data_IF_686880182967
#
_entry.id   IF_686880182967
#
_cell.length_a   1.000
_cell.length_b   1.000
_cell.length_c   1.000
_cell.angle_alpha   90.00
_cell.angle_beta   90.00
_cell.angle_gamma   90.00
#
_symmetry.space_group_name_H-M   'P 1'
#
loop_
_entity.id
_entity.type
_entity.pdbx_description
1 polymer ?
#
# COMPACT_ATOMS: atom_id res chain seq x y z
N UNK A 1 -1.75 -4.45 -12.87
CA UNK A 1 -0.40 -3.43 -13.58
C UNK A 1 -2.06 -2.95 -14.38
N UNK A 2 -1.75 -0.99 -14.92
CA UNK A 2 -2.54 -0.70 -16.15
C UNK A 2 -1.70 -0.58 -17.02
N UNK A 3 -1.67 -0.10 -18.78
CA UNK A 3 -1.08 -0.40 -19.33
C UNK A 3 -1.95 0.28 -20.33
N UNK A 4 -1.49 1.46 -21.24
CA UNK A 4 -2.09 2.03 -22.66
C UNK A 4 -1.88 1.08 -23.78
N UNK A 5 -3.03 1.08 -23.65
CA UNK A 5 -3.47 0.06 -24.87
C UNK A 5 -3.17 0.50 -26.90
N UNK A 6 -2.68 1.81 -26.92
CA UNK A 6 -2.13 1.83 -28.08
C UNK A 6 -0.89 1.95 -28.45
N UNK A 7 -0.16 2.14 -26.89
CA UNK A 7 1.36 2.15 -26.63
C UNK A 7 1.90 1.14 -26.23
N UNK A 8 1.30 0.55 -25.48
CA UNK A 8 2.05 -0.94 -24.71
C UNK A 8 2.93 -0.39 -23.46
N UNK A 9 2.78 1.17 -23.27
CA UNK A 9 3.41 1.41 -22.40
C UNK A 9 3.10 1.29 -20.48
N UNK A 10 3.29 1.14 -19.75
CA UNK A 10 2.80 0.84 -18.05
C UNK A 10 2.78 1.97 -17.84
N UNK A 11 1.57 2.26 -17.02
CA UNK A 11 0.23 3.73 -17.27
C UNK A 11 0.54 3.75 -15.71
N UNK A 12 0.44 2.09 -14.78
CA UNK A 12 0.82 2.54 -13.31
C UNK A 12 0.58 1.14 -13.05
N UNK A 13 0.83 0.90 -11.68
CA UNK A 13 0.52 -0.24 -10.86
C UNK A 13 0.12 0.22 -9.34
N UNK A 14 -0.66 -1.16 -9.01
CA UNK A 14 -1.29 -1.12 -8.05
C UNK A 14 -1.00 -2.53 -7.10
N UNK A 15 -1.19 -3.06 -5.60
CA UNK A 15 -0.93 -4.07 -5.15
C UNK A 15 -1.89 -3.56 -3.89
N UNK A 16 -2.53 -5.10 -3.67
CA UNK A 16 -3.49 -5.27 -2.80
C UNK A 16 -3.25 -6.35 -2.35
N UNK A 17 -3.58 -6.30 -0.72
CA UNK A 17 -3.46 -7.42 0.38
C UNK A 17 -4.78 -7.71 0.76
N UNK A 18 -4.90 -9.26 0.32
CA UNK A 18 -6.13 -9.86 0.61
C UNK A 18 -5.85 -10.18 2.46
N UNK A 19 -7.02 -10.13 3.01
CA UNK A 19 -7.00 -10.86 4.50
C UNK A 19 -6.37 -12.65 4.30
N UNK A 20 -5.35 -12.99 4.78
CA UNK A 20 -4.96 -14.37 5.09
C UNK A 20 -6.19 -15.41 5.28
N UNK A 21 -6.98 -14.97 5.69
CA UNK A 21 -8.73 -16.15 5.91
C UNK A 21 -9.00 -16.43 4.13
N UNK A 22 -9.15 -15.15 3.82
CA UNK A 22 -10.07 -15.44 2.44
C UNK A 22 -8.85 -15.43 1.16
N UNK A 23 -7.53 -14.81 1.49
CA UNK A 23 -6.29 -15.37 0.14
C UNK A 23 -6.12 -16.94 0.35
N UNK A 24 -6.08 -17.64 1.69
CA UNK A 24 -5.66 -18.59 1.77
C UNK A 24 -6.99 -19.96 1.56
N UNK A 25 -8.00 -19.57 1.72
CA UNK A 25 -9.23 -20.37 1.45
C UNK A 25 -9.09 -21.43 0.59
N UNK A 26 -9.91 -22.47 0.77
CA UNK A 26 -10.14 -23.43 0.06
C UNK A 26 -10.42 -23.26 -2.01
N UNK A 27 -11.42 -22.71 -1.64
CA UNK A 27 -11.74 -21.03 -2.78
C UNK A 27 -11.66 -19.79 -2.60
N UNK A 28 -10.21 -19.52 -3.02
CA UNK A 28 -9.64 -18.10 -2.85
C UNK A 28 -10.62 -16.64 -3.37
N UNK A 29 -10.85 -15.59 -2.52
CA UNK A 29 -11.39 -14.36 -2.75
C UNK A 29 -9.96 -13.54 -4.15
N UNK A 30 -10.17 -13.40 -5.31
CA UNK A 30 -9.44 -12.28 -6.05
C UNK A 30 -8.00 -12.97 -6.23
N UNK A 31 -8.22 -14.45 -6.69
CA UNK A 31 -6.57 -15.47 -7.12
C UNK A 31 -6.09 -14.49 -7.91
N UNK A 32 -6.75 -14.09 -9.05
CA UNK A 32 -5.37 -12.99 -10.19
C UNK A 32 -5.04 -12.36 -9.78
N UNK A 33 -5.10 -11.47 -8.21
CA UNK A 33 -4.65 -10.51 -7.46
C UNK A 33 -3.43 -10.90 -6.49
N UNK A 34 -3.78 -12.10 -6.69
CA UNK A 34 -2.05 -12.99 -5.66
C UNK A 34 -1.26 -12.87 -6.21
N UNK A 35 0.19 -12.65 -5.87
CA UNK A 35 1.48 -12.88 -6.15
C UNK A 35 1.68 -14.11 -6.21
N UNK A 36 2.57 -15.04 -7.14
CA UNK A 36 2.57 -16.35 -6.92
C UNK A 36 3.85 -16.33 -5.55
N UNK A 37 4.10 -17.31 -4.91
CA UNK A 37 5.04 -17.29 -3.97
C UNK A 37 6.74 -17.24 -4.41
N UNK A 38 7.49 -17.08 -4.17
CA UNK A 38 8.68 -17.24 -4.52
C UNK A 38 9.17 -18.71 -5.03
N UNK A 39 9.82 -19.33 -5.97
CA UNK A 39 10.56 -20.66 -5.64
C UNK A 39 11.32 -21.02 -4.46
N UNK A 40 11.96 -21.90 -4.32
CA UNK A 40 12.63 -22.00 -3.29
C UNK A 40 14.17 -21.37 -3.42
N UNK A 41 14.74 -21.17 -4.46
CA UNK A 41 15.77 -20.63 -5.67
C UNK A 41 15.41 -19.64 -5.65
N UNK A 42 14.68 -18.55 -5.94
CA UNK A 42 14.32 -17.26 -5.64
C UNK A 42 14.45 -16.88 -4.01
N UNK A 43 13.83 -17.40 -3.95
CA UNK A 43 14.19 -17.21 -1.87
C UNK A 43 15.41 -17.58 -1.37
N UNK A 44 16.22 -18.41 -1.92
CA UNK A 44 17.93 -18.66 -1.65
C UNK A 44 18.26 -17.04 -2.03
N UNK A 45 18.57 -16.85 -3.28
CA UNK A 45 18.84 -15.83 -3.76
C UNK A 45 18.89 -14.84 -3.43
N UNK A 46 17.52 -14.28 -2.97
CA UNK A 46 17.23 -12.82 -2.43
C UNK A 46 17.71 -12.85 -0.86
N UNK A 47 17.57 -13.94 -0.44
CA UNK A 47 18.18 -14.07 0.71
C UNK A 47 20.09 -14.16 1.07
N UNK A 48 20.63 -14.89 -0.07
CA UNK A 48 22.21 -14.14 -0.19
C UNK A 48 22.00 -12.99 -0.71
N UNK A 49 21.37 -12.18 -1.22
CA UNK A 49 21.66 -11.01 -1.99
C UNK A 49 21.31 -10.09 -0.38
N UNK A 50 20.27 -10.20 0.17
CA UNK A 50 19.52 -9.46 1.68
C UNK A 50 21.06 -9.37 2.34
N UNK A 51 21.88 -10.97 2.67
CA UNK A 51 23.18 -10.83 3.57
C UNK A 51 23.85 -10.11 3.17
N UNK A 52 24.22 -10.07 1.81
CA UNK A 52 25.25 -9.55 0.79
C UNK A 52 25.10 -7.63 0.95
N UNK A 53 23.76 -7.59 1.03
CA UNK A 53 23.80 -5.86 1.31
C UNK A 53 23.51 -5.06 2.72
N UNK A 54 23.94 -6.24 3.72
CA UNK A 54 23.23 -5.89 5.01
C UNK A 54 24.32 -6.47 6.33
N UNK A 55 24.26 -5.15 7.21
CA UNK A 55 25.39 -5.87 8.59
C UNK A 55 24.16 -5.80 9.95
N UNK A 56 24.38 -6.85 10.07
CA UNK A 56 23.60 -7.35 10.91
C UNK A 56 22.07 -7.43 11.14
N UNK A 57 21.56 -7.77 9.56
CA UNK A 57 19.95 -6.87 8.97
C UNK A 57 19.95 -5.72 8.74
N UNK A 58 20.67 -4.62 8.87
CA UNK A 58 20.91 -3.25 8.99
C UNK A 58 21.28 -3.21 7.11
N UNK A 59 20.83 -1.89 6.03
CA UNK A 59 21.28 -1.67 5.18
C UNK A 59 22.80 -1.49 4.73
N UNK A 60 23.29 -1.68 4.61
CA UNK A 60 24.57 -0.61 4.37
C UNK A 60 24.80 0.18 3.98
N UNK A 61 25.44 1.54 4.41
CA UNK A 61 25.14 3.05 3.87
C UNK A 61 23.76 3.82 4.36
N UNK A 62 22.77 3.02 4.61
CA UNK A 62 21.33 3.02 5.15
C UNK A 62 21.48 4.34 6.54
N UNK A 63 20.83 5.04 6.07
CA UNK A 63 20.42 6.21 7.86
C UNK A 63 19.42 5.32 8.79
N UNK A 64 19.70 4.53 9.12
CA UNK A 64 19.34 3.18 10.28
C UNK A 64 18.46 4.57 11.19
N UNK A 65 18.59 5.76 11.92
CA UNK A 65 18.26 5.99 12.80
C UNK A 65 17.44 7.16 12.32
N UNK A 66 17.39 7.45 11.18
CA UNK A 66 16.52 8.47 10.70
C UNK A 66 15.15 7.27 10.35
N UNK A 67 15.63 6.17 9.57
CA UNK A 67 14.21 5.64 9.29
C UNK A 67 13.21 5.05 10.36
N UNK A 68 14.31 4.41 11.53
CA UNK A 68 12.81 4.27 12.66
C UNK A 68 12.73 5.20 13.26
N UNK A 69 13.12 6.35 13.35
CA UNK A 69 12.58 7.88 13.59
C UNK A 69 11.29 7.88 12.58
N UNK A 70 11.57 7.55 11.34
CA UNK A 70 10.28 7.73 10.69
C UNK A 70 9.24 6.32 11.45
N UNK A 71 9.60 5.59 10.99
CA UNK A 71 8.64 4.10 10.82
C UNK A 71 7.93 4.06 12.17
N UNK A 72 8.98 4.09 13.59
CA UNK A 72 8.46 3.91 14.67
C UNK A 72 6.80 4.29 14.81
N UNK A 73 6.44 5.68 15.22
CA UNK A 73 5.49 6.27 14.97
C UNK A 73 4.27 5.59 14.02
N UNK A 74 4.59 5.35 12.91
CA UNK A 74 3.75 4.82 11.86
C UNK A 74 3.45 3.26 11.86
N UNK A 75 4.08 2.72 12.49
CA UNK A 75 3.89 1.37 12.52
C UNK A 75 2.54 0.97 14.07
N UNK A 76 3.23 2.10 15.12
CA UNK A 76 1.92 1.77 15.86
C UNK A 76 1.19 1.96 15.64
N UNK A 77 0.78 2.94 15.08
CA UNK A 77 -0.44 3.64 14.52
C UNK A 77 -1.23 2.44 13.52
N UNK A 78 -0.58 1.87 12.45
CA UNK A 78 -0.39 0.76 11.60
C UNK A 78 -1.12 -0.72 13.04
N UNK A 79 -0.38 -0.93 13.72
CA UNK A 79 -0.94 -2.23 14.51
C UNK A 79 -1.88 -1.87 15.29
N UNK A 80 -2.56 -0.53 15.49
CA UNK A 80 -3.14 -0.13 16.37
C UNK A 80 -5.02 -0.39 15.60
N UNK A 81 -4.76 0.13 14.51
CA UNK A 81 -5.93 0.15 13.36
C UNK A 81 -6.09 -1.01 12.74
N UNK A 82 -5.16 -2.36 12.80
CA UNK A 82 -5.02 -3.54 12.23
C UNK A 82 -6.17 -4.11 13.53
N UNK A 83 -6.11 -4.08 14.57
CA UNK A 83 -6.71 -4.64 15.46
C UNK A 83 -8.06 -4.92 15.67
N UNK A 84 -8.98 -3.72 14.57
CA UNK A 84 -10.00 -3.55 13.94
C UNK A 84 -10.53 -4.10 12.58
N UNK A 85 -9.50 -5.01 12.16
CA UNK A 85 -9.69 -5.77 10.67
C UNK A 85 -10.76 -6.81 11.12
N UNK A 86 -10.45 -7.55 10.14
CA UNK A 86 -9.59 -7.44 8.74
C UNK A 86 -9.74 -6.29 7.79
N UNK A 87 -9.04 -6.40 7.10
CA UNK A 87 -9.10 -5.53 6.08
C UNK A 87 -8.71 -5.77 4.71
N UNK A 88 -8.83 -5.66 3.26
CA UNK A 88 -8.54 -5.49 2.34
C UNK A 88 -7.38 -4.38 2.42
N UNK A 89 -6.34 -4.46 2.32
CA UNK A 89 -4.97 -3.19 2.15
C UNK A 89 -4.61 -3.24 0.90
N UNK A 90 -5.21 -1.50 1.31
CA UNK A 90 -3.46 -0.82 -0.50
C UNK A 90 -2.49 -0.96 -0.11
N UNK A 91 -1.44 -1.94 -0.41
CA UNK A 91 0.11 -1.72 0.25
C UNK A 91 0.72 -0.98 -0.93
N UNK A 92 0.64 -0.93 -2.00
CA UNK A 92 0.93 0.16 -2.84
C UNK A 92 0.69 0.67 -4.48
N UNK A 93 0.73 2.04 -4.62
CA UNK A 93 -0.34 2.37 -5.90
C UNK A 93 0.54 3.27 -6.77
N UNK A 94 1.13 3.26 -7.27
CA UNK A 94 1.74 4.70 -8.61
C UNK A 94 1.23 4.53 -9.60
N UNK A 95 1.26 6.04 -10.37
CA UNK A 95 1.08 6.22 -11.79
C UNK A 95 2.40 6.89 -12.52
N UNK A 96 2.62 6.56 -13.58
CA UNK A 96 3.83 7.04 -14.11
C UNK A 96 3.31 8.39 -14.34
N UNK A 97 4.15 9.61 -14.00
CA UNK A 97 3.99 10.82 -14.23
C UNK A 97 3.33 11.12 -15.46
N UNK A 98 3.88 11.10 -16.62
CA UNK A 98 3.27 10.91 -18.08
C UNK A 98 1.50 10.93 -17.90
N UNK A 99 1.19 9.97 -16.87
CA UNK A 99 -0.91 9.41 -16.84
C UNK A 99 -1.20 10.05 -15.65
N UNK A 100 -0.56 10.58 -14.72
CA UNK A 100 -1.16 11.57 -13.64
C UNK A 100 -2.06 12.90 -13.97
N UNK A 101 -3.09 12.27 -12.65
CA UNK A 101 -3.58 13.55 -13.22
C UNK A 101 -5.31 13.18 -14.21
N UNK A 102 -4.83 12.19 -14.68
CA UNK A 102 -5.90 12.30 -15.72
C UNK A 102 -7.25 10.65 -15.66
N UNK A 103 -7.08 10.57 -13.77
CA UNK A 103 -8.09 9.45 -13.64
C UNK A 103 -7.44 7.82 -13.32
N UNK A 104 -6.61 7.98 -13.74
CA UNK A 104 -5.53 6.22 -14.16
C UNK A 104 -5.26 5.81 -12.20
N UNK A 105 -5.16 6.73 -11.43
CA UNK A 105 -5.21 6.55 -10.24
C UNK A 105 -6.82 6.12 -9.89
N UNK A 106 -7.75 6.47 -9.83
CA UNK A 106 -8.94 6.07 -9.64
C UNK A 106 -9.36 5.07 -10.18
N UNK A 107 -9.11 4.50 -11.41
CA UNK A 107 -8.99 3.24 -12.39
C UNK A 107 -8.35 2.06 -11.65
N UNK A 108 -6.99 2.60 -11.30
CA UNK A 108 -6.82 1.30 -10.57
C UNK A 108 -7.15 1.10 -9.49
N UNK A 109 -7.67 1.54 -8.39
CA UNK A 109 -8.90 1.15 -7.16
C UNK A 109 -9.51 0.54 -7.70
N UNK A 110 -10.59 1.27 -8.37
CA UNK A 110 -11.68 0.53 -9.07
C UNK A 110 -11.85 -1.13 -8.91
N UNK A 111 -11.29 -1.95 -9.47
CA UNK A 111 -11.05 -3.63 -9.31
C UNK A 111 -11.19 -3.88 -7.98
N UNK A 112 -10.31 -3.62 -6.63
CA UNK A 112 -9.62 -3.97 -5.44
C UNK A 112 -11.12 -3.44 -4.57
N UNK A 113 -11.66 -2.03 -5.07
CA UNK A 113 -12.66 -1.71 -4.26
C UNK A 113 -14.03 -2.56 -4.38
N UNK A 114 -14.28 -2.32 -6.01
CA UNK A 114 -15.29 -3.79 -6.32
C UNK A 114 -15.16 -4.96 -5.41
N UNK A 115 -13.95 -5.62 -5.06
CA UNK A 115 -13.62 -6.67 -4.38
C UNK A 115 -14.16 -6.54 -2.95
N UNK A 116 -14.05 -5.59 -2.34
CA UNK A 116 -13.81 -5.10 -1.35
C UNK A 116 -15.89 -4.90 -0.90
N UNK A 117 -16.10 -4.38 -2.27
CA UNK A 117 -17.63 -4.35 -1.86
C UNK A 117 -18.24 -5.67 -2.33
N UNK A 118 -17.91 -6.31 -2.51
CA UNK A 118 -18.65 -7.51 -3.19
C UNK A 118 -18.70 -8.51 -1.73
N UNK A 119 -17.60 -8.54 -0.76
CA UNK A 119 -17.15 -9.08 0.16
C UNK A 119 -17.38 -8.62 1.15
N UNK A 120 -18.13 -7.26 1.52
CA UNK A 120 -18.46 -6.45 2.71
C UNK A 120 -17.22 -6.46 3.15
N UNK A 121 -16.03 -5.91 2.91
CA UNK A 121 -14.56 -6.06 3.42
C UNK A 121 -14.64 -3.94 3.20
N UNK A 122 -13.67 -3.99 4.45
CA UNK A 122 -13.46 -2.38 4.89
C UNK A 122 -12.09 -2.25 3.67
N UNK A 123 -11.87 -1.06 3.26
CA UNK A 123 -10.32 -1.08 2.82
C UNK A 123 -9.29 -0.46 3.79
N UNK A 124 -8.25 -0.85 3.79
CA UNK A 124 -7.31 0.47 4.94
C UNK A 124 -6.23 1.06 3.80
N UNK A 125 -5.37 1.72 4.16
CA UNK A 125 -4.59 2.45 3.18
C UNK A 125 -3.71 3.68 4.33
N UNK A 126 -2.66 3.89 3.60
CA UNK A 126 -2.03 5.13 4.33
C UNK A 126 -1.49 6.11 2.95
N UNK A 127 -1.74 6.91 3.05
CA UNK A 127 -1.83 8.15 1.93
C UNK A 127 -0.53 9.43 2.41
N UNK A 128 0.40 9.81 1.68
CA UNK A 128 1.00 11.22 2.02
C UNK A 128 -0.22 12.30 1.46
N UNK A 129 0.73 13.43 1.77
CA UNK A 129 -0.27 14.62 1.41
C UNK A 129 -0.70 14.87 -0.22
N UNK A 130 0.27 14.36 -1.10
CA UNK A 130 -0.04 14.10 -2.21
C UNK A 130 -1.12 13.49 -2.90
N UNK A 131 -1.58 12.07 -2.25
CA UNK A 131 -2.41 11.11 -2.45
C UNK A 131 -3.84 11.09 -1.49
N UNK A 132 -3.74 11.82 -0.64
CA UNK A 132 -4.64 11.84 0.35
C UNK A 132 -6.53 12.17 -0.57
N UNK A 133 -6.46 12.96 -1.47
CA UNK A 133 -7.63 13.42 -1.95
C UNK A 133 -7.94 12.47 -3.20
N UNK A 134 -7.19 11.58 -4.05
CA UNK A 134 -7.39 10.36 -4.56
C UNK A 134 -8.37 9.58 -3.91
N UNK A 135 -7.63 9.11 -2.40
CA UNK A 135 -8.78 8.20 -1.65
C UNK A 135 -9.66 9.08 -1.22
N UNK A 136 -9.33 10.10 -0.78
CA UNK A 136 -10.74 10.58 -0.30
C UNK A 136 -12.13 10.42 -1.22
N UNK A 137 -12.07 10.78 -2.50
CA UNK A 137 -12.87 10.40 -3.68
C UNK A 137 -13.44 9.62 -3.78
N UNK A 138 -12.60 8.71 -3.47
CA UNK A 138 -13.19 7.14 -3.36
C UNK A 138 -14.06 6.24 -2.02
N UNK A 139 -14.11 7.67 -1.08
CA UNK A 139 -14.55 7.39 0.11
C UNK A 139 -14.02 6.78 0.91
N UNK A 140 -12.67 7.03 0.82
CA UNK A 140 -11.94 6.37 2.22
C UNK A 140 -11.89 7.82 3.42
N UNK A 141 -12.02 7.33 4.43
CA UNK A 141 -11.72 8.63 5.10
C UNK A 141 -10.50 8.45 6.69
N UNK A 142 -10.04 9.64 6.89
CA UNK A 142 -9.24 9.71 7.72
C UNK A 142 -9.61 9.05 8.97
N UNK A 143 -8.74 8.04 9.27
CA UNK A 143 -8.92 8.29 10.76
C UNK A 143 -8.04 8.22 11.88
N UNK A 144 -6.33 8.60 10.86
CA UNK A 144 -5.60 9.19 12.23
C UNK A 144 -4.64 9.61 11.10
N UNK A 145 -3.64 10.74 11.85
CA UNK A 145 -2.92 11.95 10.62
C UNK A 145 -1.65 11.76 11.50
N UNK A 146 -0.68 11.30 11.41
CA UNK A 146 1.09 11.03 12.10
C UNK A 146 1.81 12.65 11.02
N UNK A 147 2.51 13.04 11.93
CA UNK A 147 3.33 14.06 11.02
C UNK A 147 4.54 14.28 12.00
N UNK A 148 5.85 13.70 11.14
CA UNK A 148 7.10 13.53 11.72
C UNK A 148 8.10 15.09 11.45
N UNK A 149 8.67 15.79 12.43
CA UNK A 149 9.19 16.40 12.02
C UNK A 149 10.99 16.39 11.79
N UNK A 150 11.49 16.25 10.45
CA UNK A 150 12.99 15.98 10.29
C UNK A 150 13.87 17.15 10.21
N UNK A 151 13.53 17.93 11.14
CA UNK A 151 14.72 18.95 11.46
C UNK A 151 15.78 18.80 11.81
N UNK A 152 15.96 17.40 12.68
CA UNK A 152 17.01 17.24 13.67
C UNK A 152 17.71 16.58 12.16
N UNK A 153 17.34 16.01 10.85
CA UNK A 153 18.10 15.54 9.72
C UNK A 153 18.52 16.66 8.84
N UNK A 154 18.05 17.23 9.15
CA UNK A 154 18.12 18.64 7.72
C UNK A 154 17.24 19.14 7.08
N UNK A 155 15.63 18.03 7.45
CA UNK A 155 14.29 18.12 6.38
C UNK A 155 14.05 19.56 6.85
N UNK A 156 13.46 20.25 5.94
CA UNK A 156 12.92 21.70 6.28
C UNK A 156 11.30 21.86 6.48
N UNK A 157 10.56 21.07 6.36
CA UNK A 157 9.56 20.44 6.17
C UNK A 157 8.91 19.13 7.03
N UNK A 158 7.86 19.25 7.64
CA UNK A 158 7.58 18.07 8.12
C UNK A 158 6.81 17.26 7.25
N UNK A 159 6.86 15.84 7.40
CA UNK A 159 6.46 14.88 6.42
C UNK A 159 5.38 14.37 7.07
N UNK A 160 3.59 14.41 6.21
CA UNK A 160 2.37 14.16 7.46
C UNK A 160 1.97 12.71 6.48
N UNK A 161 1.64 11.67 7.18
CA UNK A 161 1.20 10.60 6.63
C UNK A 161 -0.38 10.18 7.25
N UNK A 162 -1.24 10.23 6.06
CA UNK A 162 -2.66 10.01 6.81
C UNK A 162 -3.13 8.42 6.64
N UNK A 163 -3.69 7.76 7.70
CA UNK A 163 -4.30 6.44 7.86
C UNK A 163 -5.54 6.71 7.46
N UNK A 164 -6.12 5.83 6.43
CA UNK A 164 -7.74 6.00 5.57
C UNK A 164 -8.18 4.27 5.71
N UNK A 165 -9.77 4.69 5.74
CA UNK A 165 -10.28 3.45 5.94
C UNK A 165 -11.58 3.82 5.35
N UNK A 166 -12.09 2.86 4.54
CA UNK A 166 -13.36 2.63 3.52
C UNK A 166 -14.02 1.65 3.98
N UNK A 167 -15.28 1.97 4.30
CA UNK A 167 -16.12 1.35 4.52
C UNK A 167 -16.77 0.32 3.13
N UNK A 168 -17.40 -0.41 3.09
CA UNK A 168 -18.04 -1.30 2.38
C UNK A 168 -19.04 -0.82 1.87
N UNK A 169 -19.33 -0.06 0.26
CA UNK A 169 -20.33 0.21 -0.63
C UNK A 169 -21.29 -0.56 -0.72
N UNK A 170 -22.77 -0.75 -0.35
CA UNK A 170 -23.68 -1.56 -0.69
C UNK A 170 -24.04 -0.80 -2.35
N UNK A 171 -23.74 -1.48 -3.35
CA UNK A 171 -24.57 -1.10 -4.70
C UNK A 171 -25.51 -0.47 -4.56
N UNK A 172 -25.95 0.57 -5.13
CA UNK A 172 -26.93 1.23 -5.21
C UNK A 172 -27.91 0.83 -6.24
N UNK A 173 -28.99 0.03 -6.10
CA UNK A 173 -30.20 -0.16 -7.37
C UNK A 173 -30.57 0.80 -7.97
#
# INVERSE_FOLDING_TARGET
>A
MAVDDKTGEVVGYVRWVMPSHLANAKEPVWPEAQVAEPSSEDRAEHERDFKNATNNGRVRGLRNDMMEFRSTPLEEVDAKINEGGPFLFLDYLAVSPKYQRQGAGALLLRDGLAVADANGLKSYTTASAAGVKLYQNQGFETVEVVTVDYSKFGGVEPVTDYFMIRQPQKYRT
#
